data_IF_173762183829
#
_entry.id   IF_173762183829
#
_cell.length_a   1.000
_cell.length_b   1.000
_cell.length_c   1.000
_cell.angle_alpha   90.00
_cell.angle_beta   90.00
_cell.angle_gamma   90.00
#
_symmetry.space_group_name_H-M   'P 1'
#
loop_
_entity.id
_entity.type
_entity.pdbx_description
1 polymer ?
#
# COMPACT_ATOMS: atom_id res chain seq x y z
N UNK A 1 -7.75 15.93 -5.68
CA UNK A 1 -6.73 16.54 -4.03
C UNK A 1 -6.46 16.34 -3.12
N UNK A 2 -4.89 16.63 -2.91
CA UNK A 2 -4.02 15.81 -2.48
C UNK A 2 -4.35 15.93 -0.78
N UNK A 3 -3.95 14.86 -0.26
CA UNK A 3 -4.51 14.56 1.21
C UNK A 3 -3.78 15.71 2.01
N UNK A 4 -4.58 15.86 3.25
CA UNK A 4 -4.34 17.12 3.92
C UNK A 4 -2.94 16.53 5.63
N UNK A 5 -3.32 14.96 5.36
CA UNK A 5 -2.95 14.09 6.94
C UNK A 5 -3.72 12.89 6.97
N UNK A 6 -2.92 12.41 8.10
CA UNK A 6 -3.46 10.68 7.98
C UNK A 6 -3.67 10.88 9.76
N UNK A 7 -4.65 10.25 10.14
CA UNK A 7 -5.09 10.03 11.26
C UNK A 7 -4.74 8.55 12.08
N UNK A 8 -4.48 7.96 12.81
CA UNK A 8 -4.03 6.94 13.50
C UNK A 8 -3.03 6.33 12.89
N UNK A 9 -1.66 6.94 12.92
CA UNK A 9 -0.56 6.90 12.28
C UNK A 9 0.39 5.75 13.16
N UNK A 10 1.07 5.11 12.44
CA UNK A 10 2.55 4.62 13.65
C UNK A 10 3.27 5.39 14.73
N UNK A 11 4.13 5.10 15.72
CA UNK A 11 5.12 5.90 15.72
C UNK A 11 5.98 6.44 14.71
N UNK A 12 6.69 7.75 15.29
CA UNK A 12 7.57 8.28 14.27
C UNK A 12 8.81 7.44 14.00
N UNK A 13 9.15 7.64 13.16
CA UNK A 13 9.95 6.84 12.02
C UNK A 13 11.47 7.13 12.00
N UNK A 14 12.65 6.64 11.51
CA UNK A 14 13.57 7.20 11.08
C UNK A 14 14.52 6.91 9.79
N UNK A 15 15.39 7.77 8.86
CA UNK A 15 15.62 6.78 7.88
C UNK A 15 16.07 5.89 7.71
N UNK A 16 17.18 5.43 8.76
CA UNK A 16 17.41 4.24 8.86
C UNK A 16 16.19 3.22 9.15
N UNK A 17 14.98 3.33 9.64
CA UNK A 17 14.14 2.32 9.62
C UNK A 17 13.50 2.23 8.90
N UNK A 18 13.85 2.92 7.64
CA UNK A 18 13.58 2.57 6.14
C UNK A 18 14.39 2.17 5.38
N UNK A 19 15.71 2.46 5.85
CA UNK A 19 16.68 1.34 5.32
C UNK A 19 16.57 0.39 5.35
N UNK A 20 16.48 -0.23 6.59
CA UNK A 20 16.07 -1.42 7.26
C UNK A 20 15.01 -2.22 6.41
N UNK A 21 14.03 -1.62 6.25
CA UNK A 21 12.93 -2.14 5.77
C UNK A 21 13.20 -2.19 3.99
N UNK A 22 13.82 -1.38 3.67
CA UNK A 22 14.82 -2.17 2.21
C UNK A 22 16.02 -2.82 2.10
N UNK A 23 16.36 -3.21 3.12
CA UNK A 23 17.70 -4.42 3.27
C UNK A 23 15.95 -5.86 3.55
N UNK A 24 15.00 -5.60 4.15
CA UNK A 24 14.32 -6.86 4.10
C UNK A 24 13.52 -7.01 2.70
N UNK A 25 13.34 -5.54 2.65
CA UNK A 25 12.29 -6.15 1.03
C UNK A 25 13.30 -6.62 0.35
N UNK A 26 14.69 -6.34 0.19
CA UNK A 26 15.67 -6.57 -1.14
C UNK A 26 15.24 -5.60 -2.39
N UNK A 27 14.37 -4.67 -1.91
CA UNK A 27 14.52 -3.53 -2.97
C UNK A 27 14.46 -1.93 -2.34
N UNK A 28 14.93 -0.76 -3.20
CA UNK A 28 14.93 0.10 -2.65
C UNK A 28 13.32 0.89 -3.55
N UNK A 29 12.37 1.83 -2.12
CA UNK A 29 11.71 2.15 -2.07
C UNK A 29 11.41 3.66 -3.16
N UNK A 30 10.67 4.23 -3.60
CA UNK A 30 10.55 5.27 -4.59
C UNK A 30 10.74 6.46 -3.21
N UNK A 31 11.64 7.51 -3.66
CA UNK A 31 11.61 8.78 -2.43
C UNK A 31 10.79 9.30 -2.42
N UNK A 32 9.61 9.17 -3.09
CA UNK A 32 7.76 9.89 -2.50
C UNK A 32 7.51 9.41 -1.71
N UNK A 33 7.10 7.74 -1.92
CA UNK A 33 6.65 6.79 -0.85
C UNK A 33 7.80 7.41 0.67
N UNK A 34 9.09 6.69 0.38
CA UNK A 34 10.02 7.55 1.80
C UNK A 34 9.86 8.52 2.39
N UNK A 35 9.40 9.60 1.34
CA UNK A 35 8.88 10.86 2.33
C UNK A 35 7.98 10.53 2.85
N UNK A 36 6.95 10.31 2.07
CA UNK A 36 5.56 9.41 2.89
C UNK A 36 5.61 9.12 4.32
N UNK A 37 6.67 7.90 4.42
CA UNK A 37 6.39 7.31 5.30
C UNK A 37 7.05 7.50 6.51
N UNK A 38 8.12 9.33 6.27
CA UNK A 38 8.93 9.57 7.24
C UNK A 38 7.77 10.64 7.90
N UNK A 39 6.42 10.90 7.44
CA UNK A 39 6.06 12.23 7.69
C UNK A 39 4.95 11.15 7.80
N UNK A 40 4.22 10.56 7.74
CA UNK A 40 2.89 9.68 8.02
C UNK A 40 3.42 8.00 8.30
N UNK A 41 3.68 7.59 9.68
CA UNK A 41 4.19 5.81 9.69
C UNK A 41 2.77 5.07 9.59
N UNK A 42 2.67 5.19 8.24
CA UNK A 42 0.79 4.55 8.06
C UNK A 42 -0.34 5.45 8.47
N UNK A 43 -1.80 4.96 8.45
CA UNK A 43 -2.59 5.63 8.77
C UNK A 43 -3.40 5.71 8.15
N UNK A 44 -4.89 6.75 8.54
CA UNK A 44 -5.81 6.65 7.70
C UNK A 44 -5.68 8.20 6.86
N UNK A 45 -5.17 8.58 5.31
CA UNK A 45 -4.73 9.81 4.76
C UNK A 45 -6.96 10.29 4.97
N UNK A 46 -6.13 11.73 4.87
CA UNK A 46 -6.93 12.74 4.82
C UNK A 46 -7.73 13.75 3.95
N UNK A 47 -8.69 13.59 3.01
CA UNK A 47 -9.78 12.50 2.67
C UNK A 47 -9.01 10.95 2.33
N UNK A 48 -9.96 10.66 2.41
CA UNK A 48 -9.72 8.79 2.22
C UNK A 48 -10.63 8.19 0.61
N UNK A 49 -11.46 8.67 -0.11
CA UNK A 49 -11.86 8.60 -1.16
C UNK A 49 -10.27 8.08 -2.39
N UNK A 50 -10.36 6.88 -2.97
CA UNK A 50 -9.42 6.50 -4.05
C UNK A 50 -10.15 5.72 -5.10
N UNK A 51 -9.33 5.82 -6.28
CA UNK A 51 -9.92 4.66 -7.28
C UNK A 51 -10.77 5.38 -8.08
N UNK A 52 -11.20 4.55 -8.78
CA UNK A 52 -11.89 4.68 -9.24
C UNK A 52 -13.56 3.87 -9.25
N UNK A 53 -14.46 3.63 -10.30
CA UNK A 53 -15.85 2.39 -9.97
C UNK A 53 -15.28 1.36 -10.29
N UNK A 54 -14.16 0.79 -10.54
CA UNK A 54 -14.16 -0.61 -10.82
C UNK A 54 -12.83 -1.08 -10.07
N UNK A 55 -11.81 -0.53 -9.60
CA UNK A 55 -10.65 -0.20 -8.66
C UNK A 55 -11.03 0.68 -7.51
N UNK A 56 -11.23 0.67 -6.43
CA UNK A 56 -11.20 1.57 -5.73
C UNK A 56 -12.32 1.64 -4.32
N UNK A 57 -11.86 2.45 -3.51
CA UNK A 57 -12.90 3.08 -2.41
C UNK A 57 -12.68 3.81 -1.66
N UNK A 58 -12.96 3.42 -0.06
CA UNK A 58 -12.33 4.30 0.92
C UNK A 58 -11.25 3.57 1.51
N UNK A 59 -10.06 4.73 1.71
CA UNK A 59 -8.71 3.73 1.95
C UNK A 59 -8.52 3.53 3.96
N UNK A 60 -8.80 2.55 3.91
CA UNK A 60 -8.92 2.10 5.77
C UNK A 60 -7.46 2.70 6.13
N UNK A 61 -6.29 1.96 5.55
CA UNK A 61 -4.94 2.59 6.34
C UNK A 61 -4.09 1.97 5.24
N UNK A 62 -2.98 2.98 5.32
CA UNK A 62 -1.91 2.79 4.45
C UNK A 62 -1.19 1.95 6.25
N UNK A 63 0.07 1.09 5.50
CA UNK A 63 0.89 0.13 6.51
C UNK A 63 1.81 0.97 7.11
N UNK A 64 2.29 0.60 8.31
CA UNK A 64 3.82 1.15 8.89
C UNK A 64 4.70 0.87 8.59
N UNK A 65 5.73 1.17 8.94
CA UNK A 65 7.35 0.77 8.47
C UNK A 65 7.27 -0.20 9.89
N UNK A 66 7.19 0.23 11.15
CA UNK A 66 7.15 -0.45 12.56
C UNK A 66 6.03 0.02 12.80
N UNK A 67 5.14 -0.86 14.04
CA UNK A 67 4.40 -0.53 14.78
C UNK A 67 4.09 -1.40 15.78
N UNK A 68 4.80 -1.65 17.03
CA UNK A 68 4.77 -2.29 18.00
C UNK A 68 3.59 -2.79 18.86
N UNK A 69 2.79 -1.68 18.39
CA UNK A 69 1.17 -1.82 19.57
C UNK A 69 -0.04 -2.24 18.63
N UNK A 70 0.36 -2.34 17.22
CA UNK A 70 -0.64 -2.78 15.75
C UNK A 70 0.54 -3.93 14.48
N UNK A 71 1.10 -4.68 14.96
CA UNK A 71 2.07 -5.38 14.43
C UNK A 71 1.62 -6.05 12.52
N UNK A 72 0.16 -6.00 12.71
CA UNK A 72 -0.65 -6.47 12.30
C UNK A 72 -0.79 -5.57 10.50
N UNK A 73 -0.49 -4.45 10.92
CA UNK A 73 -0.29 -3.08 9.96
C UNK A 73 0.39 -2.70 9.91
N UNK A 74 1.57 -3.36 10.06
CA UNK A 74 2.81 -2.99 9.02
C UNK A 74 2.92 -3.64 7.63
N UNK A 75 4.17 -3.17 7.01
CA UNK A 75 4.29 -3.50 5.67
C UNK A 75 5.45 -5.17 5.59
N UNK A 76 5.71 -5.23 6.38
CA UNK A 76 6.48 -6.80 6.53
C UNK A 76 5.71 -7.86 6.80
N UNK A 77 4.83 -7.42 7.72
CA UNK A 77 4.28 -8.23 8.10
C UNK A 77 3.33 -8.86 7.15
N UNK A 78 2.09 -7.86 6.41
CA UNK A 78 1.03 -8.01 5.49
C UNK A 78 2.22 -8.35 4.16
N UNK A 79 3.12 -8.41 3.56
CA UNK A 79 3.59 -8.89 2.53
C UNK A 79 3.75 -10.59 3.03
N UNK A 80 4.52 -10.58 4.29
CA UNK A 80 4.23 -12.22 4.31
C UNK A 80 3.09 -12.80 4.69
N UNK A 81 1.85 -12.64 5.14
CA UNK A 81 0.68 -12.63 4.98
C UNK A 81 0.07 -13.19 3.65
N UNK A 82 0.42 -12.80 2.65
CA UNK A 82 -0.55 -12.27 1.52
C UNK A 82 0.45 -12.77 0.52
N UNK A 83 1.35 -13.50 0.89
CA UNK A 83 3.02 -13.68 -0.38
C UNK A 83 2.75 -14.85 -1.06
N UNK A 84 1.23 -16.15 -0.69
CA UNK A 84 0.92 -16.61 -1.68
C UNK A 84 -0.42 -16.38 -2.46
N UNK A 85 -1.30 -15.34 -2.11
CA UNK A 85 -2.06 -14.50 -2.72
C UNK A 85 -1.84 -13.47 -3.29
N UNK A 86 -0.93 -12.62 -3.05
CA UNK A 86 -0.89 -11.50 -3.69
C UNK A 86 0.40 -11.72 -4.91
N UNK A 87 0.17 -11.16 -6.24
CA UNK A 87 1.87 -11.51 -6.80
C UNK A 87 3.27 -11.38 -5.99
N UNK A 88 4.01 -11.92 -6.51
CA UNK A 88 5.40 -11.13 -5.35
C UNK A 88 6.57 -9.80 -6.26
N UNK A 89 5.92 -9.38 -7.51
CA UNK A 89 6.20 -8.03 -7.98
C UNK A 89 5.19 -6.95 -7.23
N UNK A 90 4.63 -7.33 -6.44
CA UNK A 90 3.37 -6.26 -5.98
C UNK A 90 3.70 -5.77 -4.28
N UNK A 91 3.99 -5.11 -4.22
CA UNK A 91 4.65 -5.41 -2.39
C UNK A 91 2.82 -4.45 -1.60
N UNK A 92 1.76 -5.34 -0.44
CA UNK A 92 0.80 -4.41 0.03
C UNK A 92 1.60 -3.27 0.60
N UNK A 93 0.92 -1.87 0.23
CA UNK A 93 1.05 -1.09 1.34
C UNK A 93 0.19 -0.25 1.96
N UNK A 94 -1.48 -0.94 1.78
CA UNK A 94 -2.62 0.08 1.94
C UNK A 94 -3.75 -1.20 2.03
N UNK A 95 -4.88 -0.72 2.99
CA UNK A 95 -6.10 -1.83 2.78
C UNK A 95 -7.25 -1.00 2.72
N UNK A 96 -7.73 -1.64 2.06
CA UNK A 96 -9.13 -0.39 1.70
C UNK A 96 -10.38 -0.77 2.57
N UNK A 97 -11.58 -0.27 3.09
CA UNK A 97 -12.94 -0.73 3.96
C UNK A 97 -13.46 -1.82 3.68
N UNK A 98 -13.20 -2.87 2.34
CA UNK A 98 -13.84 -3.60 1.74
C UNK A 98 -12.61 -5.04 2.20
N UNK A 99 -11.52 -4.78 2.76
CA UNK A 99 -10.67 -5.64 2.85
C UNK A 99 -9.10 -5.83 1.59
N UNK A 100 -9.50 -5.32 0.49
CA UNK A 100 -8.63 -5.30 -0.60
C UNK A 100 -7.50 -4.32 -0.24
N UNK A 101 -6.40 -4.64 -1.17
CA UNK A 101 -4.73 -3.89 -0.75
C UNK A 101 -4.60 -3.65 -1.96
N UNK A 102 -3.95 -2.16 -1.50
CA UNK A 102 -3.36 -0.97 -2.89
C UNK A 102 -2.04 -1.60 -2.40
N UNK A 103 -1.35 -1.94 -3.78
CA UNK A 103 0.12 -2.35 -3.82
C UNK A 103 0.90 -1.80 -4.55
N UNK A 104 1.91 -1.70 -4.43
CA UNK A 104 3.28 -0.96 -5.41
C UNK A 104 4.07 -1.90 -6.45
N UNK A 105 4.41 -1.42 -7.09
CA UNK A 105 5.25 -2.21 -7.98
C UNK A 105 6.51 -2.29 -7.61
N UNK A 106 7.27 -3.67 -7.70
CA UNK A 106 8.41 -3.48 -6.80
C UNK A 106 9.77 -4.22 -8.15
N UNK A 107 9.49 -4.33 -9.26
CA UNK A 107 10.25 -5.14 -10.30
C UNK A 107 10.58 -4.07 -11.37
N UNK A 108 11.49 -3.84 -12.05
CA UNK A 108 11.45 -2.72 -12.72
C UNK A 108 10.89 -2.63 -13.88
N UNK A 109 9.85 -3.45 -14.39
CA UNK A 109 8.41 -3.28 -15.40
C UNK A 109 7.69 -2.36 -14.76
N UNK A 110 7.20 -2.49 -13.46
CA UNK A 110 6.23 -1.60 -12.99
C UNK A 110 6.53 -1.03 -11.68
N UNK A 111 7.47 -0.79 -11.41
CA UNK A 111 8.36 0.22 -9.81
C UNK A 111 7.58 1.80 -10.12
N UNK A 112 7.59 1.81 -8.53
CA UNK A 112 6.55 2.64 -8.40
C UNK A 112 5.30 3.14 -8.87
N UNK A 113 4.73 2.16 -9.70
CA UNK A 113 3.39 1.82 -9.73
C UNK A 113 2.57 1.40 -8.92
N UNK A 114 1.07 1.96 -9.09
CA UNK A 114 -0.07 1.44 -8.09
C UNK A 114 -0.99 1.13 -8.33
N UNK A 115 -1.57 -0.10 -7.54
CA UNK A 115 -2.07 -1.22 -8.46
C UNK A 115 -3.02 -1.35 -7.02
N UNK A 116 -4.48 -2.02 -7.64
CA UNK A 116 -5.42 -2.49 -6.70
C UNK A 116 -5.61 -4.00 -7.14
N UNK A 117 -5.46 -4.58 -5.72
CA UNK A 117 -5.68 -5.83 -5.70
C UNK A 117 -7.21 -6.31 -4.77
N UNK A 118 -8.03 -6.85 -5.91
CA UNK A 118 -9.30 -6.91 -5.44
C UNK A 118 -9.44 -7.99 -4.34
N UNK A 119 -9.42 -8.30 -3.24
CA UNK A 119 -9.31 -9.18 -2.52
C UNK A 119 -10.89 -10.43 -2.92
N UNK A 120 -12.01 -9.94 -2.99
CA UNK A 120 -13.07 -10.11 -3.76
C UNK A 120 -13.42 -11.80 -4.76
N UNK A 121 -12.42 -11.20 -5.85
CA UNK A 121 -11.91 -11.74 -7.05
C UNK A 121 -10.62 -12.52 -6.84
N UNK A 122 -9.77 -13.02 -5.78
CA UNK A 122 -8.64 -13.37 -5.71
C UNK A 122 -8.94 -14.82 -6.26
N UNK A 123 -7.63 -15.65 -6.24
CA UNK A 123 -7.67 -17.08 -6.67
C UNK A 123 -7.93 -18.19 -5.91
N UNK A 124 -8.67 -18.65 -5.82
CA UNK A 124 -8.82 -19.90 -4.51
C UNK A 124 -7.95 -20.12 -3.99
N UNK A 125 -8.49 -21.26 -2.75
CA UNK A 125 -7.27 -21.77 -1.62
C UNK A 125 -6.57 -22.98 -2.99
N UNK A 126 -4.69 -22.63 -2.27
CA UNK A 126 -3.99 -23.77 -3.62
C UNK A 126 -3.51 -23.55 -4.13
N UNK A 127 -4.40 -22.35 -5.21
CA UNK A 127 -3.85 -21.51 -6.36
C UNK A 127 -3.04 -20.83 -6.78
N UNK A 128 -2.25 -20.25 -7.59
CA UNK A 128 -1.09 -19.65 -7.87
C UNK A 128 -2.17 -18.13 -7.79
N UNK A 129 -1.42 -16.98 -7.38
CA UNK A 129 -2.03 -15.35 -7.72
C UNK A 129 -2.13 -15.72 -9.08
N UNK A 130 -3.43 -15.44 -9.93
CA UNK A 130 -3.30 -14.85 -11.15
C UNK A 130 -3.44 -12.84 -10.80
N UNK A 131 -3.92 -12.45 -12.20
CA UNK A 131 -3.56 -11.27 -11.98
C UNK A 131 -5.34 -10.50 -12.57
N UNK A 132 -6.13 -11.20 -12.89
CA UNK A 132 -7.54 -10.56 -13.28
C UNK A 132 -8.19 -9.68 -12.78
N UNK A 133 -7.96 -9.76 -11.03
CA UNK A 133 -8.31 -8.74 -9.70
C UNK A 133 -7.24 -7.75 -9.72
N UNK A 134 -5.95 -7.59 -10.65
CA UNK A 134 -5.42 -6.68 -10.60
C UNK A 134 -5.80 -5.12 -11.59
N UNK A 135 -5.40 -4.31 -11.13
CA UNK A 135 -6.04 -2.99 -11.64
C UNK A 135 -5.42 -2.06 -11.57
N UNK A 136 -4.25 -1.05 -12.52
CA UNK A 136 -3.85 0.04 -12.08
C UNK A 136 -4.34 0.91 -11.76
N UNK A 137 -3.84 1.82 -10.89
CA UNK A 137 -4.90 2.96 -10.43
C UNK A 137 -4.23 4.28 -10.12
N UNK A 138 -2.63 3.83 -10.51
CA UNK A 138 -1.74 5.53 -10.67
C UNK A 138 -0.37 5.00 -10.94
N UNK A 139 0.50 5.88 -11.39
CA UNK A 139 1.50 5.24 -12.67
C UNK A 139 2.59 5.92 -11.13
N UNK A 140 2.38 6.62 -10.47
CA UNK A 140 3.19 6.87 -9.13
C UNK A 140 2.76 7.05 -7.75
N UNK A 141 3.60 6.95 -6.97
CA UNK A 141 3.01 7.75 -5.61
C UNK A 141 2.06 8.48 -5.37
N UNK A 142 2.68 9.53 -6.14
CA UNK A 142 3.05 11.27 -5.83
C UNK A 142 1.20 11.27 -6.51
N UNK A 143 1.09 10.93 -7.89
CA UNK A 143 -0.12 10.83 -8.44
C UNK A 143 -1.04 9.91 -7.62
N UNK A 144 -1.00 9.63 -7.16
CA UNK A 144 -1.55 8.28 -5.95
C UNK A 144 -2.44 9.64 -5.11
N UNK A 145 -1.50 9.87 -4.08
CA UNK A 145 -2.09 10.88 -3.35
C UNK A 145 -2.35 11.91 -4.01
N UNK A 146 -2.32 12.81 -4.79
CA UNK A 146 -3.10 13.94 -5.71
C UNK A 146 -4.29 13.17 -5.63
N UNK A 147 -4.37 11.97 -6.31
CA UNK A 147 -6.25 11.52 -6.53
C UNK A 147 -7.45 11.53 -5.81
N UNK A 148 -6.53 11.56 -3.94
CA UNK A 148 -6.85 11.38 -2.90
C UNK A 148 -8.73 12.29 -3.12
N UNK A 149 -9.70 11.97 -2.71
CA UNK A 149 -10.95 13.11 -2.79
C UNK A 149 -12.15 12.15 -1.55
N UNK A 150 -12.95 13.27 -1.47
CA UNK A 150 -13.97 13.00 -0.41
C UNK A 150 -15.50 12.22 -1.00
N UNK A 151 -14.91 11.67 -1.80
CA UNK A 151 -16.02 11.10 -2.67
C UNK A 151 -15.78 9.50 -2.55
N UNK A 152 -16.40 8.45 -1.58
CA UNK A 152 -16.25 7.14 -2.44
C UNK A 152 -16.12 6.46 -3.97
#
# INVERSE_FOLDING_TARGET
MPIRGCEFTGPPITEADIDELEQTLGVELPASYRAFLLRYNGGRPIPDGFGDDRFGSLMDSFFSVKNDENVYDTITVQRDLFKDRIPSDLLPIGIDAGGSRVCMGITPENYGKIFFWAMYDEAGPGRKPWRRNIGLIADNFDDFLESFNDEP
#
